data_IF_558828362783
#
_entry.id   IF_558828362783
#
_cell.length_a   1.000
_cell.length_b   1.000
_cell.length_c   1.000
_cell.angle_alpha   90.00
_cell.angle_beta   90.00
_cell.angle_gamma   90.00
#
_symmetry.space_group_name_H-M   'P 1'
#
loop_
_entity.id
_entity.type
_entity.pdbx_description
1 polymer ?
#
# COMPACT_ATOMS: atom_id res chain seq x y z
N UNK A 1 -44.97 -21.49 53.02
CA UNK A 1 -43.67 -21.45 52.77
C UNK A 1 -43.00 -21.82 51.33
N UNK A 2 -43.28 -20.47 50.49
CA UNK A 2 -42.73 -20.60 48.94
C UNK A 2 -42.12 -19.19 49.01
N UNK A 3 -40.44 -19.68 48.58
CA UNK A 3 -39.60 -18.12 48.25
C UNK A 3 -39.66 -18.79 46.80
N UNK A 4 -40.12 -17.44 46.26
CA UNK A 4 -40.31 -17.43 44.55
C UNK A 4 -38.73 -16.38 44.25
N UNK A 5 -38.15 -17.11 43.39
CA UNK A 5 -37.41 -16.68 41.98
C UNK A 5 -36.08 -15.40 42.12
N UNK A 6 -35.31 -15.64 42.99
CA UNK A 6 -33.76 -15.25 43.29
C UNK A 6 -32.96 -15.30 41.65
N UNK A 7 -33.50 -16.83 41.57
CA UNK A 7 -32.92 -17.17 39.98
C UNK A 7 -32.97 -16.07 39.23
N UNK A 8 -34.14 -15.71 38.79
CA UNK A 8 -34.70 -15.19 37.63
C UNK A 8 -34.27 -13.76 37.76
N UNK A 9 -34.25 -12.96 38.43
CA UNK A 9 -33.74 -12.15 39.01
C UNK A 9 -32.03 -11.40 38.25
N UNK A 10 -31.29 -12.13 39.05
CA UNK A 10 -30.50 -12.83 39.04
C UNK A 10 -29.88 -12.44 37.48
N UNK A 11 -30.81 -13.39 36.57
CA UNK A 11 -30.49 -13.65 35.29
C UNK A 11 -30.81 -12.46 34.41
N UNK A 12 -31.79 -11.43 35.11
CA UNK A 12 -31.94 -9.79 34.28
C UNK A 12 -31.33 -9.28 34.13
N UNK A 13 -30.89 -9.24 35.49
CA UNK A 13 -29.43 -8.18 35.57
C UNK A 13 -28.27 -8.74 35.08
N UNK A 14 -27.75 -9.75 34.55
CA UNK A 14 -26.50 -10.26 33.86
C UNK A 14 -27.24 -9.68 32.82
N UNK A 15 -28.31 -10.13 32.21
CA UNK A 15 -28.85 -9.61 30.80
C UNK A 15 -28.72 -8.22 30.46
N UNK A 16 -28.75 -7.55 31.32
CA UNK A 16 -28.93 -5.78 31.64
C UNK A 16 -27.71 -5.44 31.65
N UNK A 17 -26.59 -6.39 32.17
CA UNK A 17 -24.35 -5.63 32.23
C UNK A 17 -24.25 -6.35 30.49
N UNK A 18 -25.22 -7.05 30.27
CA UNK A 18 -24.33 -7.56 28.89
C UNK A 18 -24.94 -6.93 27.95
N UNK A 19 -25.98 -5.78 27.96
CA UNK A 19 -26.80 -5.01 26.84
C UNK A 19 -25.91 -3.95 26.36
N UNK A 20 -26.03 -3.30 24.97
CA UNK A 20 -25.54 -2.14 24.98
C UNK A 20 -26.63 -1.07 26.13
N UNK A 21 -26.06 -0.05 26.09
CA UNK A 21 -25.60 1.11 27.14
C UNK A 21 -27.02 2.09 26.50
N UNK A 22 -27.19 1.97 25.29
CA UNK A 22 -28.52 2.81 24.96
C UNK A 22 -29.12 1.89 23.22
N UNK A 23 -30.74 2.30 22.79
CA UNK A 23 -30.38 1.83 21.99
C UNK A 23 -29.85 2.18 20.41
N UNK A 24 -29.60 1.17 19.44
CA UNK A 24 -28.84 1.24 18.69
C UNK A 24 -29.62 2.68 17.94
N UNK A 25 -29.02 3.13 17.03
CA UNK A 25 -29.75 4.22 15.75
C UNK A 25 -30.60 3.15 14.54
N UNK A 26 -31.26 4.09 14.10
CA UNK A 26 -31.88 3.01 13.32
C UNK A 26 -31.24 2.25 12.39
N UNK A 27 -31.55 1.34 11.68
CA UNK A 27 -30.56 -0.06 11.16
C UNK A 27 -29.59 -0.48 11.02
N UNK A 28 -28.55 -0.33 12.45
CA UNK A 28 -27.10 -0.71 13.00
C UNK A 28 -27.77 -2.11 14.47
N UNK A 29 -27.55 -3.36 13.88
CA UNK A 29 -27.59 -4.13 15.12
C UNK A 29 -26.09 -3.55 15.75
N UNK A 30 -26.03 -3.99 17.57
CA UNK A 30 -24.27 -4.11 18.01
C UNK A 30 -23.98 -4.96 17.88
N UNK A 31 -22.92 -5.65 16.99
CA UNK A 31 -22.09 -6.50 17.11
C UNK A 31 -21.32 -6.83 18.40
N UNK A 32 -21.24 -7.70 19.34
CA UNK A 32 -20.52 -7.33 20.89
C UNK A 32 -19.65 -8.77 20.25
N UNK A 33 -20.02 -9.49 19.55
CA UNK A 33 -19.14 -10.91 19.55
C UNK A 33 -17.75 -10.89 18.68
N UNK A 34 -17.89 -9.92 17.26
CA UNK A 34 -16.97 -9.45 16.54
C UNK A 34 -17.15 -7.94 16.56
N UNK A 35 -16.41 -6.87 17.49
CA UNK A 35 -16.88 -5.53 16.89
C UNK A 35 -15.63 -5.60 15.94
N UNK A 36 -16.06 -4.62 14.97
CA UNK A 36 -15.57 -4.01 13.37
C UNK A 36 -14.50 -3.62 14.37
N UNK A 37 -13.11 -4.48 13.82
CA UNK A 37 -11.66 -3.66 14.62
C UNK A 37 -10.71 -3.12 13.63
N UNK A 38 -10.99 -1.71 13.53
CA UNK A 38 -10.09 -1.06 12.69
C UNK A 38 -8.14 -1.38 12.18
N UNK A 39 -8.02 -2.38 13.56
CA UNK A 39 -7.11 -2.73 13.48
C UNK A 39 -6.63 -4.41 12.69
N UNK A 40 -7.57 -4.74 12.87
CA UNK A 40 -7.48 -6.38 12.26
C UNK A 40 -7.26 -5.91 10.84
N UNK A 41 -8.38 -4.96 10.00
CA UNK A 41 -8.64 -4.37 9.25
C UNK A 41 -7.01 -3.58 7.90
N UNK A 42 -6.31 -3.18 9.43
CA UNK A 42 -5.30 -2.75 8.80
C UNK A 42 -4.00 -3.75 8.90
N UNK A 43 -3.92 -4.70 9.56
CA UNK A 43 -3.21 -5.71 9.70
C UNK A 43 -3.45 -6.49 8.91
N UNK A 44 -4.79 -6.94 8.21
CA UNK A 44 -4.55 -7.80 6.84
C UNK A 44 -4.41 -7.02 6.14
N UNK A 45 -4.59 -5.69 5.66
CA UNK A 45 -4.11 -5.39 4.76
C UNK A 45 -2.25 -4.54 4.62
N UNK A 46 -1.95 -4.69 5.65
CA UNK A 46 -0.65 -4.60 5.59
C UNK A 46 0.09 -6.01 5.14
N UNK A 47 -0.13 -6.89 5.89
CA UNK A 47 0.50 -8.16 5.43
C UNK A 47 0.02 -8.29 4.27
N UNK A 48 -0.92 -8.40 4.02
CA UNK A 48 -1.36 -9.08 2.02
C UNK A 48 -0.20 -7.84 1.19
N UNK A 49 -0.04 -6.77 1.73
CA UNK A 49 0.80 -5.46 0.92
C UNK A 49 2.29 -6.27 0.67
N UNK A 50 2.63 -7.01 2.19
CA UNK A 50 3.93 -7.06 2.13
C UNK A 50 4.13 -8.70 1.85
N UNK A 51 3.18 -8.95 1.45
CA UNK A 51 3.33 -10.61 0.80
C UNK A 51 3.68 -10.06 -0.68
N UNK A 52 2.17 -9.45 -1.28
CA UNK A 52 2.49 -9.13 -2.58
C UNK A 52 3.52 -8.82 -2.88
N UNK A 53 4.17 -7.46 -2.61
CA UNK A 53 5.59 -6.38 -2.83
C UNK A 53 6.58 -7.80 -2.58
N UNK A 54 6.73 -8.53 -1.31
CA UNK A 54 7.92 -9.35 -1.48
C UNK A 54 7.54 -10.64 -2.83
N UNK A 55 6.70 -11.10 -3.30
CA UNK A 55 6.84 -11.73 -4.86
C UNK A 55 7.42 -11.21 -5.74
N UNK A 56 6.70 -10.03 -5.97
CA UNK A 56 7.15 -8.80 -7.10
C UNK A 56 8.56 -8.85 -6.97
N UNK A 57 9.38 -8.44 -5.52
CA UNK A 57 10.35 -8.17 -5.36
C UNK A 57 11.78 -9.61 -6.16
N UNK A 58 10.76 -10.51 -5.31
CA UNK A 58 11.62 -11.89 -5.69
C UNK A 58 11.77 -12.32 -7.01
N UNK A 59 10.70 -12.04 -7.78
CA UNK A 59 10.30 -12.20 -9.01
C UNK A 59 11.46 -11.26 -9.84
N UNK A 60 11.15 -10.22 -9.64
CA UNK A 60 12.59 -9.17 -9.79
C UNK A 60 13.80 -9.37 -9.95
N UNK A 61 14.28 -9.41 -8.56
CA UNK A 61 15.49 -10.16 -8.17
C UNK A 61 15.87 -11.17 -8.85
N UNK A 62 15.22 -12.40 -9.09
CA UNK A 62 15.57 -13.88 -10.34
C UNK A 62 15.52 -13.05 -11.22
N UNK A 63 14.96 -12.28 -12.24
CA UNK A 63 14.84 -12.09 -13.06
C UNK A 63 16.21 -11.00 -13.48
N UNK A 64 16.74 -9.94 -12.54
CA UNK A 64 17.61 -9.29 -12.76
C UNK A 64 19.23 -10.59 -12.70
N UNK A 65 18.83 -11.15 -11.33
CA UNK A 65 20.14 -11.70 -11.36
C UNK A 65 20.28 -12.76 -12.19
N UNK A 66 19.62 -13.51 -12.60
CA UNK A 66 19.36 -14.79 -13.81
C UNK A 66 19.71 -14.19 -15.10
N UNK A 67 18.80 -13.23 -15.62
CA UNK A 67 18.72 -12.82 -16.53
C UNK A 67 19.75 -11.92 -17.48
N UNK A 68 20.00 -10.56 -16.36
CA UNK A 68 20.68 -9.60 -17.12
C UNK A 68 21.62 -9.12 -16.30
N UNK A 69 22.23 -10.15 -14.84
CA UNK A 69 23.18 -10.21 -14.12
C UNK A 69 24.05 -8.65 -13.85
N UNK A 70 22.96 -7.69 -13.77
CA UNK A 70 23.17 -6.60 -13.81
C UNK A 70 21.90 -5.75 -12.33
N UNK A 71 22.62 -5.61 -11.23
CA UNK A 71 21.47 -5.40 -10.07
C UNK A 71 21.51 -3.37 -9.88
N UNK A 72 20.29 -2.53 -10.43
CA UNK A 72 21.10 -1.17 -9.93
C UNK A 72 20.72 -0.83 -8.65
N UNK A 73 20.76 0.34 -8.30
CA UNK A 73 20.94 0.59 -7.02
C UNK A 73 19.42 1.17 -6.40
N UNK A 74 18.52 1.08 -7.89
CA UNK A 74 16.91 1.95 -7.83
C UNK A 74 16.51 0.62 -7.12
N UNK A 75 16.79 -0.59 -7.29
CA UNK A 75 15.89 -1.78 -6.51
C UNK A 75 16.28 -1.10 -5.54
N UNK A 76 17.23 -1.20 -4.71
CA UNK A 76 17.28 -1.01 -3.13
C UNK A 76 16.48 0.35 -2.79
N UNK A 77 16.67 1.36 -3.31
CA UNK A 77 16.01 2.73 -3.32
C UNK A 77 14.35 2.26 -2.75
N UNK A 78 13.89 1.89 -3.83
CA UNK A 78 12.47 1.29 -3.93
C UNK A 78 12.12 0.16 -2.56
N UNK A 79 13.37 -0.66 -1.92
CA UNK A 79 12.71 -1.51 -0.98
C UNK A 79 12.50 -0.63 0.39
N UNK A 80 13.69 0.33 -0.08
CA UNK A 80 13.66 1.46 1.41
C UNK A 80 12.70 2.07 1.65
N UNK A 81 12.34 2.81 0.60
CA UNK A 81 11.17 3.40 0.19
C UNK A 81 9.88 3.00 1.10
N UNK A 82 10.08 2.05 0.20
CA UNK A 82 8.44 1.34 0.71
C UNK A 82 9.01 0.98 2.58
N UNK A 83 9.75 0.00 2.75
CA UNK A 83 10.20 0.06 4.74
C UNK A 83 9.19 0.73 4.97
N UNK A 84 9.89 2.26 4.59
CA UNK A 84 9.40 3.79 5.39
C UNK A 84 8.08 3.61 5.16
N UNK A 85 7.57 3.52 4.96
CA UNK A 85 6.01 4.10 4.33
C UNK A 85 5.16 2.82 5.51
N UNK A 86 5.39 1.82 5.01
CA UNK A 86 5.23 0.43 6.31
C UNK A 86 4.88 1.35 7.78
N UNK A 87 6.26 1.69 8.25
CA UNK A 87 6.37 2.68 9.20
C UNK A 87 5.77 3.96 9.77
N UNK A 88 4.97 4.66 8.70
CA UNK A 88 4.35 5.65 8.72
C UNK A 88 2.75 5.04 9.59
N UNK A 89 2.49 4.59 10.72
CA UNK A 89 1.25 4.30 11.03
C UNK A 89 0.80 5.13 11.71
N UNK A 90 0.26 6.60 11.17
CA UNK A 90 -0.41 7.75 11.90
C UNK A 90 -1.58 8.08 11.37
N UNK A 91 -2.79 7.33 11.73
CA UNK A 91 -4.33 8.01 11.24
C UNK A 91 -5.14 8.22 12.36
N UNK A 92 -5.07 9.35 12.24
CA UNK A 92 -6.40 9.89 13.01
C UNK A 92 -7.26 10.36 12.25
N UNK A 93 -8.61 9.58 11.84
CA UNK A 93 -9.39 9.85 11.15
C UNK A 93 -9.94 10.42 9.95
N UNK A 94 -8.57 10.20 8.78
CA UNK A 94 -9.16 11.09 7.76
C UNK A 94 -9.03 9.81 6.71
N UNK A 95 -10.10 9.56 6.28
CA UNK A 95 -10.41 8.24 5.31
C UNK A 95 -10.33 8.67 3.87
N UNK A 96 -10.03 9.95 2.97
CA UNK A 96 -9.68 9.62 2.75
C UNK A 96 -8.07 9.68 2.09
N UNK A 97 -7.38 10.01 3.15
CA UNK A 97 -5.45 9.63 2.97
C UNK A 97 -5.39 8.32 3.60
N UNK A 98 -6.35 7.41 4.06
CA UNK A 98 -6.08 6.05 3.89
C UNK A 98 -6.47 5.69 2.49
N UNK A 99 -6.96 6.28 1.62
CA UNK A 99 -7.87 5.45 0.31
C UNK A 99 -6.76 5.89 -0.85
N UNK A 100 -6.03 7.00 -0.43
CA UNK A 100 -5.37 7.80 -1.60
C UNK A 100 -4.00 6.52 -1.29
N UNK A 101 -3.40 6.70 -0.09
CA UNK A 101 -2.08 6.32 -0.09
C UNK A 101 -2.41 4.51 -0.51
N UNK A 102 -3.27 3.92 0.01
CA UNK A 102 -3.90 2.17 -0.81
C UNK A 102 -3.44 2.66 -2.15
N UNK A 103 -4.31 3.10 -3.07
CA UNK A 103 -4.91 3.15 -4.45
C UNK A 103 -3.33 3.28 -5.16
N UNK A 104 -2.54 4.45 -4.27
CA UNK A 104 -0.72 4.52 -5.04
C UNK A 104 -0.02 3.36 -4.55
N UNK A 105 -0.18 2.62 -3.49
CA UNK A 105 0.68 1.84 -3.17
C UNK A 105 -0.04 0.38 -4.27
N UNK A 106 -0.90 -0.19 -4.25
CA UNK A 106 -1.75 -1.14 -5.11
C UNK A 106 -1.49 -0.86 -6.94
N UNK A 107 -1.56 0.34 -6.99
CA UNK A 107 -0.98 0.86 -8.49
C UNK A 107 0.24 0.91 -9.29
N UNK A 108 1.18 0.93 -8.02
CA UNK A 108 2.98 1.21 -8.49
C UNK A 108 3.05 -0.82 -8.32
N UNK A 109 2.27 -1.64 -7.11
CA UNK A 109 2.85 -2.64 -7.57
C UNK A 109 2.12 -3.52 -8.35
N UNK A 110 0.89 -3.24 -9.12
CA UNK A 110 0.22 -3.82 -10.54
C UNK A 110 1.24 -2.83 -11.62
N UNK A 111 1.76 -1.84 -11.60
CA UNK A 111 2.73 -1.42 -12.81
C UNK A 111 3.90 -1.64 -12.53
N UNK A 112 4.36 -2.00 -11.34
CA UNK A 112 5.85 -3.09 -11.32
C UNK A 112 5.41 -4.44 -11.97
N UNK A 113 4.57 -5.39 -11.69
CA UNK A 113 4.62 -6.50 -12.13
C UNK A 113 4.22 -6.53 -13.41
N UNK A 114 3.19 -6.04 -14.24
CA UNK A 114 3.25 -6.01 -15.33
C UNK A 114 4.50 -5.56 -16.40
N UNK A 115 5.02 -4.50 -15.91
CA UNK A 115 6.40 -4.37 -16.40
C UNK A 115 7.51 -5.54 -16.54
N UNK A 116 7.94 -5.82 -15.40
CA UNK A 116 8.82 -7.29 -15.23
C UNK A 116 8.14 -8.36 -15.89
N UNK A 117 7.05 -8.95 -16.18
CA UNK A 117 6.33 -9.88 -17.32
C UNK A 117 6.77 -8.92 -18.81
N UNK A 118 6.30 -7.88 -19.17
CA UNK A 118 7.09 -7.48 -20.05
C UNK A 118 8.18 -7.42 -20.47
N UNK A 119 8.87 -6.65 -19.78
CA UNK A 119 10.76 -7.61 -20.01
C UNK A 119 11.00 -8.83 -19.81
N UNK A 120 10.28 -9.81 -19.34
CA UNK A 120 10.52 -11.05 -19.50
C UNK A 120 9.92 -11.93 -20.99
N UNK A 121 8.97 -11.46 -21.53
CA UNK A 121 8.23 -11.54 -22.85
C UNK A 121 8.83 -11.12 -23.92
N UNK A 122 9.75 -9.97 -23.52
CA UNK A 122 10.23 -8.64 -24.61
C UNK A 122 10.60 -9.43 -25.73
N UNK A 123 11.26 -10.41 -25.49
CA UNK A 123 11.93 -11.10 -26.92
C UNK A 123 11.88 -12.32 -27.08
N UNK A 124 11.28 -13.00 -28.19
CA UNK A 124 11.49 -14.95 -28.28
C UNK A 124 12.16 -15.09 -29.37
N UNK A 125 13.40 -15.75 -29.02
CA UNK A 125 14.13 -16.16 -28.04
C UNK A 125 14.85 -15.32 -27.31
N UNK A 126 14.83 -15.49 -25.87
CA UNK A 126 15.79 -14.06 -24.70
C UNK A 126 17.04 -13.71 -25.64
N UNK A 127 17.88 -14.93 -26.24
CA UNK A 127 18.99 -14.87 -26.40
C UNK A 127 19.27 -13.93 -27.67
N UNK A 128 18.37 -13.67 -28.16
CA UNK A 128 18.40 -12.86 -29.32
C UNK A 128 18.60 -11.01 -28.55
N UNK A 129 18.68 -10.76 -27.53
CA UNK A 129 19.00 -9.82 -26.71
C UNK A 129 20.39 -9.31 -26.87
N UNK A 130 21.20 -10.32 -26.70
CA UNK A 130 22.72 -10.49 -26.52
C UNK A 130 23.46 -10.61 -27.88
N UNK A 131 22.88 -11.71 -28.57
CA UNK A 131 23.47 -12.44 -29.96
C UNK A 131 22.57 -12.02 -31.45
N UNK A 132 23.23 -11.10 -31.66
CA UNK A 132 22.05 -10.48 -32.81
C UNK A 132 22.71 -11.55 -34.25
N UNK A 133 23.20 -12.73 -34.12
CA UNK A 133 23.75 -13.48 -35.22
C UNK A 133 21.78 -14.06 -35.20
N UNK A 134 21.37 -14.53 -34.08
CA UNK A 134 20.15 -14.89 -34.44
C UNK A 134 18.91 -14.35 -35.37
N UNK A 135 18.76 -14.78 -36.25
CA UNK A 135 17.95 -13.99 -37.45
C UNK A 135 15.99 -14.20 -36.76
N UNK A 136 15.92 -15.63 -36.47
CA UNK A 136 14.74 -16.34 -36.02
C UNK A 136 14.27 -15.76 -34.28
N UNK A 137 12.95 -14.89 -34.75
CA UNK A 137 12.23 -14.56 -33.78
C UNK A 137 11.57 -12.91 -33.54
N UNK A 138 11.49 -12.52 -32.62
CA UNK A 138 10.61 -10.76 -32.53
C UNK A 138 11.01 -10.54 -31.12
N UNK A 139 11.93 -9.08 -31.25
CA UNK A 139 11.89 -8.15 -29.98
C UNK A 139 10.67 -6.91 -30.24
N UNK A 140 10.24 -6.63 -29.12
CA UNK A 140 9.49 -5.68 -29.02
C UNK A 140 10.73 -4.35 -28.43
N UNK A 141 10.18 -3.28 -28.58
CA UNK A 141 11.37 -2.06 -28.92
C UNK A 141 11.58 -1.57 -27.02
N UNK A 142 12.64 -2.10 -26.54
CA UNK A 142 13.27 -1.60 -25.72
C UNK A 142 12.85 -0.03 -24.99
N UNK A 143 13.22 0.80 -26.08
CA UNK A 143 13.31 2.49 -25.44
C UNK A 143 11.67 2.99 -25.30
N UNK A 144 11.03 2.08 -26.05
CA UNK A 144 9.54 2.59 -25.76
C UNK A 144 8.74 1.83 -24.20
N UNK A 145 9.56 0.89 -23.26
CA UNK A 145 9.23 0.04 -22.59
C UNK A 145 10.03 1.02 -21.57
N UNK A 146 10.94 1.53 -21.33
CA UNK A 146 12.32 1.98 -20.36
C UNK A 146 11.33 3.66 -20.50
N UNK A 147 11.20 4.53 -21.46
CA UNK A 147 10.41 5.72 -21.46
C UNK A 147 8.81 5.84 -20.68
N UNK A 148 8.49 4.44 -20.68
CA UNK A 148 7.06 4.14 -19.92
C UNK A 148 7.20 4.20 -18.47
N UNK A 149 8.35 3.38 -17.86
CA UNK A 149 8.97 3.01 -16.70
C UNK A 149 9.15 4.57 -16.06
N UNK A 150 10.04 4.97 -16.94
CA UNK A 150 10.64 6.59 -16.70
C UNK A 150 9.15 7.80 -16.40
N UNK A 151 8.20 7.70 -16.94
CA UNK A 151 7.15 8.10 -17.04
C UNK A 151 6.31 7.79 -15.92
N UNK A 152 5.82 6.81 -15.36
CA UNK A 152 5.37 6.12 -14.24
C UNK A 152 5.86 6.65 -13.03
N UNK A 153 7.40 6.32 -13.23
CA UNK A 153 7.82 6.60 -12.28
C UNK A 153 8.18 8.54 -11.62
N UNK A 154 8.36 8.77 -12.31
CA UNK A 154 7.95 10.81 -12.52
C UNK A 154 6.62 11.05 -11.74
N UNK A 155 5.46 10.76 -12.33
CA UNK A 155 4.19 10.23 -12.02
C UNK A 155 4.17 10.20 -10.49
N UNK A 156 4.48 8.46 -10.00
CA UNK A 156 4.29 8.44 -8.57
C UNK A 156 5.21 9.29 -7.52
N UNK A 157 6.19 9.19 -7.87
CA UNK A 157 7.20 10.42 -7.09
C UNK A 157 6.19 11.78 -6.77
N UNK A 158 5.43 12.34 -8.38
CA UNK A 158 5.28 14.07 -7.47
C UNK A 158 3.74 13.55 -6.77
N UNK A 159 3.13 12.72 -6.66
CA UNK A 159 2.18 12.17 -5.88
C UNK A 159 2.12 11.38 -4.84
N UNK A 160 3.03 11.03 -4.18
CA UNK A 160 4.18 11.11 -2.75
C UNK A 160 4.46 11.87 -2.17
N UNK A 161 5.12 12.94 -3.09
CA UNK A 161 5.31 14.19 -2.14
C UNK A 161 3.92 15.03 -1.91
N UNK A 162 3.20 14.68 -2.94
CA UNK A 162 1.50 15.77 -2.76
C UNK A 162 0.59 15.42 -1.60
N UNK A 163 0.74 13.80 -1.62
CA UNK A 163 0.09 13.25 -0.47
C UNK A 163 0.43 13.74 1.06
N UNK A 164 1.35 14.01 1.71
CA UNK A 164 1.59 14.89 2.83
C UNK A 164 0.65 16.59 2.32
N UNK A 165 0.95 16.85 1.29
CA UNK A 165 0.74 18.30 1.46
C UNK A 165 -1.04 18.84 1.38
N UNK A 166 -1.54 17.92 0.99
CA UNK A 166 -3.24 18.16 1.17
C UNK A 166 -3.59 17.92 2.79
N UNK A 167 -3.56 16.86 3.99
CA UNK A 167 -4.04 17.28 5.04
C UNK A 167 -2.93 18.04 5.59
N UNK A 168 -1.81 18.46 5.21
CA UNK A 168 -0.85 19.49 6.04
C UNK A 168 -1.63 20.88 5.69
N UNK A 169 -2.57 21.11 4.73
CA UNK A 169 -2.82 22.47 3.94
C UNK A 169 -3.73 22.74 4.91
N UNK A 170 -4.68 21.76 5.82
CA UNK A 170 -5.65 21.72 6.29
C UNK A 170 -5.68 22.30 7.78
N UNK A 171 -4.37 21.45 8.38
CA UNK A 171 -4.10 21.57 9.40
C UNK A 171 -3.97 23.10 9.76
N UNK A 172 -4.28 24.15 11.05
CA UNK A 172 -3.93 25.04 11.22
C UNK A 172 -2.59 25.39 12.12
N UNK A 173 -1.62 25.25 11.28
CA UNK A 173 -0.03 25.47 11.79
C UNK A 173 0.46 26.79 11.35
N UNK A 174 1.64 27.22 11.90
CA UNK A 174 2.14 28.29 11.79
C UNK A 174 3.43 27.95 10.28
N UNK A 175 3.04 29.09 9.02
CA UNK A 175 3.31 28.99 7.91
C UNK A 175 4.98 28.24 8.17
N UNK A 176 5.94 29.17 9.02
CA UNK A 176 7.61 28.55 9.01
C UNK A 176 7.83 27.09 9.28
N UNK A 177 6.81 26.45 9.94
CA UNK A 177 6.34 24.95 9.35
C UNK A 177 5.83 24.23 8.51
N UNK A 178 5.21 24.58 8.10
CA UNK A 178 4.21 24.59 6.63
C UNK A 178 5.76 24.64 5.40
N UNK A 179 6.35 25.45 5.32
CA UNK A 179 7.17 25.98 4.43
C UNK A 179 8.48 24.98 4.46
N UNK A 180 9.07 24.76 5.99
CA UNK A 180 9.77 24.21 6.12
C UNK A 180 9.68 22.55 5.51
N UNK A 181 8.85 21.86 5.74
CA UNK A 181 7.72 20.59 5.64
C UNK A 181 8.00 20.48 3.71
N UNK A 182 7.55 21.28 2.99
CA UNK A 182 7.74 21.38 1.51
C UNK A 182 8.82 21.45 1.15
N UNK A 183 9.69 22.55 1.62
CA UNK A 183 10.92 22.44 1.15
C UNK A 183 11.98 21.66 1.35
N UNK A 184 11.83 20.55 2.39
CA UNK A 184 12.38 19.17 2.83
C UNK A 184 11.71 18.11 1.53
N UNK A 185 10.60 18.27 0.96
CA UNK A 185 10.22 17.26 -0.05
C UNK A 185 10.04 18.35 -1.24
N UNK A 186 10.95 18.89 -1.71
CA UNK A 186 11.17 19.94 -2.97
C UNK A 186 12.87 19.67 -2.86
N UNK A 187 13.43 19.69 -1.80
CA UNK A 187 15.23 19.05 -2.01
C UNK A 187 15.06 17.58 -2.14
N UNK A 188 14.11 16.92 -2.29
CA UNK A 188 14.61 15.19 -1.83
C UNK A 188 14.23 15.15 -3.70
N UNK A 189 13.40 16.35 -4.33
CA UNK A 189 12.97 16.00 -6.21
C UNK A 189 14.08 16.55 -7.16
N UNK A 190 15.21 17.06 -6.20
CA UNK A 190 16.26 17.50 -7.38
C UNK A 190 17.49 16.21 -7.53
#
# INVERSE_FOLDING_TARGET
>A
MAAPSTAGESEKILALLNGPAGAPPAGVKSNFDNPPNLHTNLIATVVVGLVSSTLVVVIRFYSKLVLIKSTAYEDYAVLMAWYLRIFIPNRKGNMPLYVTIHVLAWSNIGFYLVATIFEIIMCSPREKIWNPLISTGHCYNANAAYMATGIFNVISDFSILILPMIPISKLQMPLKKKIMMIAIFAAGAM
#
